data_IF_412383153340
#
_entry.id   IF_412383153340
#
_cell.length_a   1.000
_cell.length_b   1.000
_cell.length_c   1.000
_cell.angle_alpha   90.00
_cell.angle_beta   90.00
_cell.angle_gamma   90.00
#
_symmetry.space_group_name_H-M   'P 1'
#
loop_
_entity.id
_entity.type
_entity.pdbx_description
1 polymer ?
#
# COMPACT_ATOMS: atom_id res chain seq x y z
N UNK A 1 9.14 -0.62 19.01
CA UNK A 1 9.89 -0.18 18.38
C UNK A 1 10.56 1.42 18.15
N UNK A 2 12.29 1.42 17.40
CA UNK A 2 12.65 2.86 17.82
C UNK A 2 11.75 3.40 15.93
N UNK A 3 10.96 4.38 16.43
CA UNK A 3 10.14 5.06 15.06
C UNK A 3 11.31 5.41 14.18
N UNK A 4 12.26 5.41 14.46
CA UNK A 4 13.95 5.61 13.80
C UNK A 4 14.16 4.22 13.05
N UNK A 5 14.03 2.99 12.91
CA UNK A 5 13.95 1.50 12.95
C UNK A 5 12.65 1.83 11.67
N UNK A 6 11.73 2.18 11.59
CA UNK A 6 10.34 1.67 11.47
C UNK A 6 10.76 2.91 10.26
N UNK A 7 11.21 4.08 9.92
CA UNK A 7 11.77 5.01 9.37
C UNK A 7 12.37 4.11 8.40
N UNK A 8 13.46 3.96 8.55
CA UNK A 8 14.22 2.92 7.82
C UNK A 8 13.78 2.14 7.04
N UNK A 9 12.88 1.23 7.68
CA UNK A 9 12.19 0.33 7.02
C UNK A 9 11.64 0.37 6.03
N UNK A 10 10.43 1.78 6.19
CA UNK A 10 9.90 2.45 5.45
C UNK A 10 10.40 2.61 4.02
N UNK A 11 11.18 3.60 4.28
CA UNK A 11 12.34 3.83 3.32
C UNK A 11 12.82 3.06 2.36
N UNK A 12 13.65 1.81 2.88
CA UNK A 12 13.83 0.63 2.65
C UNK A 12 12.80 -0.36 1.61
N UNK A 13 11.79 -0.47 2.17
CA UNK A 13 10.67 -0.65 1.62
C UNK A 13 9.94 0.05 0.29
N UNK A 14 9.58 1.18 -0.08
CA UNK A 14 9.40 2.04 -1.08
C UNK A 14 10.49 2.13 -2.57
N UNK A 15 12.16 1.79 -2.40
CA UNK A 15 12.97 2.00 -2.72
C UNK A 15 12.96 0.10 -3.05
N UNK A 16 12.65 -0.69 -2.66
CA UNK A 16 12.11 -2.18 -2.98
C UNK A 16 11.34 -2.56 -4.31
N UNK A 17 10.12 -1.77 -3.74
CA UNK A 17 8.81 -1.51 -4.69
C UNK A 17 9.29 -1.00 -6.09
N UNK A 18 9.64 0.22 -5.99
CA UNK A 18 10.05 1.04 -7.58
C UNK A 18 11.24 0.68 -7.98
N UNK A 19 12.34 -0.31 -7.31
CA UNK A 19 13.10 -1.14 -8.19
C UNK A 19 12.41 -2.14 -9.00
N UNK A 20 11.50 -3.22 -8.35
CA UNK A 20 11.35 -4.31 -8.72
C UNK A 20 9.61 -3.89 -9.46
N UNK A 21 9.29 -2.81 -9.23
CA UNK A 21 8.37 -2.37 -10.75
C UNK A 21 9.68 -1.86 -11.86
N UNK A 22 10.10 -1.02 -11.67
CA UNK A 22 11.47 -0.76 -12.95
C UNK A 22 11.68 -1.97 -13.80
N UNK A 23 11.97 -2.75 -12.96
CA UNK A 23 12.37 -4.50 -13.80
C UNK A 23 10.85 -5.16 -14.02
N UNK A 24 10.01 -5.03 -13.67
CA UNK A 24 8.69 -5.73 -13.74
C UNK A 24 8.21 -4.96 -15.26
N UNK A 25 8.35 -3.95 -15.13
CA UNK A 25 8.14 -2.77 -16.07
C UNK A 25 9.41 -2.55 -17.71
N UNK A 26 10.31 -2.91 -17.38
CA UNK A 26 11.69 -3.18 -18.03
C UNK A 26 11.50 -4.47 -19.65
N UNK A 27 10.88 -5.82 -18.59
CA UNK A 27 10.48 -6.71 -18.78
C UNK A 27 8.97 -7.49 -19.24
N UNK A 28 8.43 -6.51 -19.19
CA UNK A 28 7.26 -6.38 -19.62
C UNK A 28 6.24 -7.83 -18.64
N UNK A 29 6.80 -8.07 -17.58
CA UNK A 29 6.26 -9.13 -16.55
C UNK A 29 4.56 -8.84 -16.04
N UNK A 30 4.23 -7.37 -16.24
CA UNK A 30 2.50 -7.27 -15.70
C UNK A 30 1.71 -7.75 -17.07
N UNK A 31 2.45 -8.15 -18.12
CA UNK A 31 1.77 -8.77 -19.38
C UNK A 31 2.11 -9.90 -19.02
N UNK A 32 3.36 -10.45 -18.84
CA UNK A 32 3.70 -12.00 -18.65
C UNK A 32 3.15 -12.65 -17.74
N UNK A 33 2.65 -11.93 -16.47
CA UNK A 33 2.47 -12.37 -15.18
C UNK A 33 1.22 -11.34 -14.60
N UNK A 34 0.09 -12.07 -15.01
CA UNK A 34 -1.23 -11.30 -14.87
C UNK A 34 -1.30 -11.14 -13.51
N UNK A 35 -0.87 -12.30 -12.53
CA UNK A 35 -1.09 -11.81 -11.48
C UNK A 35 0.00 -11.39 -10.62
N UNK A 36 0.87 -10.81 -11.16
CA UNK A 36 1.98 -9.72 -10.62
C UNK A 36 1.55 -8.26 -9.53
N UNK A 37 0.14 -7.89 -10.02
CA UNK A 37 0.02 -6.74 -9.69
C UNK A 37 -0.60 -6.84 -8.38
N UNK A 38 -1.20 -7.96 -7.92
CA UNK A 38 -1.61 -8.01 -6.47
C UNK A 38 -0.69 -7.92 -5.80
N UNK A 39 0.53 -8.63 -6.21
CA UNK A 39 1.14 -8.85 -4.92
C UNK A 39 2.29 -7.41 -4.77
N UNK A 40 2.04 -6.38 -6.17
CA UNK A 40 2.69 -5.06 -5.58
C UNK A 40 1.27 -4.05 -4.80
N UNK A 41 -0.13 -4.26 -5.24
CA UNK A 41 -0.89 -3.85 -4.02
C UNK A 41 -0.65 -3.94 -2.67
N UNK A 42 -0.64 -4.92 -2.75
CA UNK A 42 -0.23 -5.48 -1.02
C UNK A 42 1.41 -4.87 -0.26
N UNK A 43 1.88 -4.93 -1.60
CA UNK A 43 3.51 -4.24 -0.73
C UNK A 43 3.56 -2.81 -1.00
N UNK A 44 2.34 -2.19 -1.62
CA UNK A 44 1.84 -0.91 -1.59
C UNK A 44 1.18 -0.59 -0.54
N UNK A 45 0.17 -0.62 -0.44
CA UNK A 45 -0.89 -1.09 0.89
C UNK A 45 0.24 -1.50 2.32
N UNK A 46 1.02 -2.24 2.35
CA UNK A 46 1.94 -2.38 3.21
C UNK A 46 2.42 -1.58 3.67
N UNK A 47 3.01 -0.41 2.41
CA UNK A 47 3.82 0.46 2.67
C UNK A 47 3.60 1.98 3.12
N UNK A 48 1.90 2.01 2.50
CA UNK A 48 1.35 3.33 2.54
C UNK A 48 1.09 3.22 4.68
N UNK A 49 0.45 2.39 4.55
CA UNK A 49 -0.25 2.07 6.33
C UNK A 49 1.11 1.92 6.71
N UNK A 50 2.13 1.77 6.54
CA UNK A 50 3.57 1.99 7.48
C UNK A 50 3.73 3.55 7.60
N UNK A 51 3.67 4.27 6.16
CA UNK A 51 4.08 5.60 6.05
C UNK A 51 2.79 6.20 6.88
N UNK A 52 1.04 6.01 6.70
CA UNK A 52 0.53 6.62 7.88
C UNK A 52 0.49 6.70 9.01
N UNK A 53 0.91 5.41 9.72
CA UNK A 53 1.21 5.25 11.11
C UNK A 53 2.19 6.00 11.38
N UNK A 54 3.38 6.11 11.13
CA UNK A 54 4.76 6.98 10.92
C UNK A 54 4.22 8.91 11.39
N UNK A 55 3.32 8.98 10.10
CA UNK A 55 2.65 10.16 10.16
C UNK A 55 1.36 10.71 11.40
N UNK A 56 0.82 9.96 11.60
CA UNK A 56 -0.33 10.18 12.94
C UNK A 56 0.74 9.81 14.15
N UNK A 57 1.35 8.71 14.30
CA UNK A 57 1.88 8.64 15.77
C UNK A 57 2.91 9.62 15.98
N UNK A 58 2.53 10.14 17.37
CA UNK A 58 2.41 9.56 18.86
C UNK A 58 1.34 10.39 19.26
N UNK A 59 0.04 10.33 18.80
CA UNK A 59 -1.38 10.69 18.62
C UNK A 59 -1.97 10.24 20.23
N UNK A 60 -2.13 10.63 21.94
CA UNK A 60 -2.05 9.81 23.08
C UNK A 60 -3.20 8.91 22.90
N UNK A 61 -4.25 8.88 22.01
CA UNK A 61 -5.28 8.15 22.04
C UNK A 61 -5.33 7.09 21.24
N UNK A 62 -5.11 5.58 22.13
CA UNK A 62 -4.85 4.63 21.04
C UNK A 62 -6.03 3.60 20.25
N UNK A 63 -7.37 4.43 21.18
CA UNK A 63 -8.61 3.95 20.65
C UNK A 63 -9.01 4.70 19.36
N UNK A 64 -8.65 5.65 18.76
CA UNK A 64 -9.27 6.44 17.64
C UNK A 64 -7.87 5.94 16.77
N UNK A 65 -6.56 5.33 16.77
CA UNK A 65 -5.50 5.40 16.03
C UNK A 65 -6.13 4.46 15.30
N UNK A 66 -6.61 3.01 15.49
CA UNK A 66 -6.09 2.10 14.65
C UNK A 66 -7.47 2.99 13.27
N UNK A 67 -8.62 2.75 13.89
CA UNK A 67 -9.49 3.07 13.10
C UNK A 67 -9.93 4.38 12.09
N UNK A 68 -8.68 5.19 12.22
CA UNK A 68 -8.17 6.47 11.78
C UNK A 68 -6.54 5.80 10.64
N UNK A 69 -6.04 5.00 11.32
CA UNK A 69 -4.92 4.66 9.93
C UNK A 69 -5.87 3.65 9.13
N UNK A 70 -6.71 3.07 9.53
CA UNK A 70 -7.44 2.56 8.11
C UNK A 70 -8.24 2.98 7.27
N UNK A 71 -9.05 3.92 8.02
CA UNK A 71 -9.83 5.21 6.94
C UNK A 71 -8.79 5.78 6.25
N UNK A 72 -7.61 6.52 6.55
CA UNK A 72 -6.67 7.52 5.93
C UNK A 72 -6.21 6.40 5.18
N UNK A 73 -5.69 4.90 4.62
CA UNK A 73 -5.60 4.32 4.22
C UNK A 73 -6.61 3.91 2.88
N UNK A 74 -7.07 3.46 3.83
CA UNK A 74 -8.50 3.15 2.18
C UNK A 74 -8.83 4.12 1.61
N UNK A 75 -9.00 5.30 2.24
CA UNK A 75 -9.25 6.86 1.09
C UNK A 75 -7.75 7.02 0.34
N UNK A 76 -7.09 6.41 0.63
CA UNK A 76 -5.68 6.81 -0.84
C UNK A 76 -5.83 5.40 -1.62
N UNK A 77 -6.30 4.36 -1.02
CA UNK A 77 -6.19 2.80 -2.01
C UNK A 77 -7.48 3.44 -3.05
N UNK A 78 -8.46 3.78 -2.68
CA UNK A 78 -9.88 4.22 -3.47
C UNK A 78 -9.31 5.34 -4.20
N UNK A 79 -8.82 6.16 -3.56
CA UNK A 79 -8.44 7.59 -4.94
C UNK A 79 -7.02 7.11 -6.15
N UNK A 80 -6.46 5.93 -5.57
CA UNK A 80 -5.39 5.55 -6.30
C UNK A 80 -5.84 4.93 -7.54
N UNK A 81 -6.96 4.24 -7.11
CA UNK A 81 -8.07 3.06 -8.39
C UNK A 81 -8.70 4.28 -9.14
N UNK A 82 -9.30 5.29 -8.85
CA UNK A 82 -9.56 6.17 -9.54
C UNK A 82 -8.56 7.22 -10.59
N UNK A 83 -7.42 6.90 -9.97
CA UNK A 83 -6.81 8.22 -11.18
C UNK A 83 -6.22 7.15 -11.87
N UNK A 84 -6.36 5.65 -11.67
CA UNK A 84 -6.08 4.47 -12.20
C UNK A 84 -6.74 4.53 -13.98
N UNK A 85 -7.93 4.56 -13.24
CA UNK A 85 -9.22 4.84 -14.14
C UNK A 85 -9.25 5.54 -15.20
N UNK A 86 -9.17 6.53 -14.52
CA UNK A 86 -9.16 8.03 -15.49
C UNK A 86 -7.94 8.53 -16.02
N UNK A 87 -6.46 7.61 -15.59
CA UNK A 87 -5.33 7.35 -16.32
C UNK A 87 -5.39 6.62 -17.66
N UNK A 88 -5.82 5.11 -17.68
CA UNK A 88 -5.83 4.71 -18.23
C UNK A 88 -6.98 4.88 -19.40
N UNK A 89 -7.88 5.71 -19.03
CA UNK A 89 -8.99 6.14 -20.33
C UNK A 89 -8.02 7.31 -21.13
N UNK A 90 -7.75 7.97 -21.03
CA UNK A 90 -6.80 9.12 -21.41
C UNK A 90 -5.60 8.61 -21.97
N UNK A 91 -5.18 7.54 -21.56
CA UNK A 91 -3.58 7.54 -22.43
C UNK A 91 -4.21 6.04 -23.22
N UNK A 92 -5.56 5.44 -23.65
CA UNK A 92 -6.04 4.60 -24.52
C UNK A 92 -5.48 3.11 -24.06
N UNK A 93 -5.73 2.33 -22.67
CA UNK A 93 -5.44 1.64 -22.09
C UNK A 93 -6.79 0.64 -22.31
N UNK A 94 -6.67 -0.36 -21.46
CA UNK A 94 -7.65 -1.48 -21.71
C UNK A 94 -9.05 -0.53 -20.66
N UNK A 95 -10.28 -1.18 -21.15
CA UNK A 95 -11.58 -0.70 -20.59
C UNK A 95 -11.19 -0.83 -18.99
N UNK A 96 -11.99 0.19 -17.85
CA UNK A 96 -12.69 -0.51 -16.62
C UNK A 96 -12.88 -2.03 -16.50
N UNK A 97 -12.49 -2.81 -15.32
CA UNK A 97 -12.35 -4.03 -14.80
C UNK A 97 -12.59 -3.92 -13.72
N UNK A 98 -14.26 -4.18 -13.23
CA UNK A 98 -14.18 -4.18 -12.00
C UNK A 98 -13.49 -5.39 -10.93
N UNK A 99 -13.15 -6.16 -11.64
CA UNK A 99 -12.31 -7.18 -10.88
C UNK A 99 -10.59 -7.21 -10.77
N UNK A 100 -10.42 -6.15 -11.18
CA UNK A 100 -8.84 -6.04 -11.42
C UNK A 100 -9.07 -4.82 -10.29
N UNK A 101 -10.03 -3.89 -10.42
CA UNK A 101 -9.95 -2.63 -9.26
C UNK A 101 -10.19 -3.26 -7.95
N UNK A 102 -11.58 -4.31 -7.90
CA UNK A 102 -11.61 -4.89 -6.42
C UNK A 102 -10.21 -5.60 -5.83
N UNK A 103 -9.87 -6.64 -6.52
CA UNK A 103 -8.85 -7.34 -6.06
C UNK A 103 -7.56 -6.79 -6.07
N UNK A 104 -7.24 -5.31 -6.22
CA UNK A 104 -6.16 -4.06 -5.94
C UNK A 104 -6.54 -4.01 -4.60
N UNK A 105 -7.98 -3.20 -4.31
CA UNK A 105 -8.64 -2.43 -3.09
C UNK A 105 -8.29 -3.80 -1.94
N UNK A 106 -8.71 -5.07 -1.97
CA UNK A 106 -8.53 -6.44 -1.37
C UNK A 106 -6.74 -6.63 -1.36
N UNK A 107 -6.04 -6.30 -2.09
CA UNK A 107 -4.38 -6.48 -1.29
C UNK A 107 -4.37 -5.45 -1.37
N UNK A 108 -4.24 -4.34 -1.45
CA UNK A 108 -3.68 -3.05 -0.72
C UNK A 108 -4.34 -3.23 1.20
N UNK A 109 -5.91 -3.35 1.00
CA UNK A 109 -6.04 -4.13 2.79
C UNK A 109 -5.36 -5.11 3.26
N UNK A 110 -5.11 -5.83 2.75
CA UNK A 110 -4.30 -7.04 3.12
C UNK A 110 -2.82 -6.64 3.36
N UNK A 111 -2.35 -5.74 2.48
CA UNK A 111 -1.14 -5.28 3.06
C UNK A 111 -1.13 -4.40 4.22
N UNK A 112 -2.56 -3.50 4.02
CA UNK A 112 -2.50 -2.46 5.58
C UNK A 112 -2.94 -3.37 6.61
N UNK A 113 -3.39 -4.36 6.30
CA UNK A 113 -3.78 -5.11 7.82
C UNK A 113 -2.90 -5.48 8.13
N UNK A 114 -1.68 -5.90 7.40
CA UNK A 114 -0.09 -6.72 7.85
C UNK A 114 0.81 -5.30 8.58
N UNK A 115 0.70 -4.19 8.21
CA UNK A 115 1.49 -3.08 8.42
C UNK A 115 0.90 -2.65 10.16
N UNK A 116 -0.43 -3.49 10.48
CA UNK A 116 -1.12 -2.84 11.65
C UNK A 116 -0.31 -3.95 12.44
N UNK A 117 -0.77 -5.21 12.40
CA UNK A 117 -0.39 -5.98 13.01
C UNK A 117 1.32 -6.33 13.05
N UNK A 118 2.16 -5.93 12.05
CA UNK A 118 3.38 -5.90 12.13
C UNK A 118 4.17 -4.27 13.10
N UNK A 119 3.23 -3.43 12.71
CA UNK A 119 3.27 -2.04 13.65
C UNK A 119 2.86 -2.59 15.69
N UNK A 120 2.05 -3.23 15.80
CA UNK A 120 1.58 -3.88 17.18
C UNK A 120 2.37 -5.04 17.62
N UNK A 121 2.81 -5.77 17.06
CA UNK A 121 4.04 -6.67 17.38
C UNK A 121 5.24 -5.88 17.59
N UNK A 122 5.94 -5.37 17.05
CA UNK A 122 7.17 -4.48 17.19
C UNK A 122 7.05 -3.67 17.92
N UNK A 123 6.34 -2.44 18.24
CA UNK A 123 5.94 -1.52 19.58
C UNK A 123 5.32 -2.30 20.49
N UNK A 124 6.32 -2.67 22.03
CA UNK A 124 5.60 -3.15 23.44
C UNK A 124 5.03 -1.40 23.69
N UNK A 125 3.51 -1.59 23.22
CA UNK A 125 2.72 -0.43 23.96
C UNK A 125 3.11 -0.98 25.17
N UNK A 126 3.86 -0.61 26.16
CA UNK A 126 3.77 -0.01 27.76
C UNK A 126 2.56 0.75 28.26
#
# INVERSE_FOLDING_TARGET
MDTKKLKIRVVLLIFFILFFNLIAMSFHWYYLLWWLDMPMHFLGGLWLTLAVILFIYPRKNVSDFVPRVILVSLLVFIFWEIFQIIVKNEIGGDLFDLKDTLSDICFDLAGGFTAIFYFFKRIKLN
#
